data_IF_752327808753
#
_entry.id   IF_752327808753
#
_cell.length_a   1.000
_cell.length_b   1.000
_cell.length_c   1.000
_cell.angle_alpha   90.00
_cell.angle_beta   90.00
_cell.angle_gamma   90.00
#
_symmetry.space_group_name_H-M   'P 1'
#
loop_
_entity.id
_entity.type
_entity.pdbx_description
1 polymer ?
#
# COMPACT_ATOMS: atom_id res chain seq x y z
N UNK A 1 2.11 16.64 5.21
CA UNK A 1 3.06 17.29 3.54
C UNK A 1 3.99 16.37 3.01
N UNK A 2 3.94 15.74 2.60
CA UNK A 2 5.43 15.02 1.47
C UNK A 2 5.06 13.58 0.85
N UNK A 3 6.25 13.14 0.31
CA UNK A 3 5.99 12.23 -0.62
C UNK A 3 6.46 10.65 0.57
N UNK A 4 5.13 9.45 0.23
CA UNK A 4 5.54 8.50 1.20
C UNK A 4 7.07 7.68 0.99
N UNK A 5 7.65 7.12 2.20
CA UNK A 5 8.75 6.71 2.54
C UNK A 5 8.36 5.69 1.33
N UNK A 6 9.61 5.07 0.77
CA UNK A 6 9.80 3.91 0.18
C UNK A 6 9.65 2.55 1.05
N UNK A 7 9.86 2.86 2.01
CA UNK A 7 9.83 2.03 3.29
C UNK A 7 8.55 1.49 3.49
N UNK A 8 7.37 2.61 3.63
CA UNK A 8 6.03 2.09 3.38
C UNK A 8 4.95 2.06 2.40
N UNK A 9 5.61 1.58 1.24
CA UNK A 9 4.88 1.29 0.31
C UNK A 9 5.26 -0.40 -0.15
N UNK A 10 4.16 -1.27 0.12
CA UNK A 10 4.07 -2.85 -0.59
C UNK A 10 3.57 -3.08 -1.71
N UNK A 11 4.57 -3.75 -2.36
CA UNK A 11 3.81 -4.40 -3.09
C UNK A 11 3.56 -5.82 -2.64
N UNK A 12 2.17 -6.50 -3.05
CA UNK A 12 1.65 -7.32 -2.26
C UNK A 12 0.35 -7.73 -2.09
N UNK A 13 -0.83 -8.92 -1.30
CA UNK A 13 -1.56 -8.96 -0.80
C UNK A 13 -1.97 -8.68 0.55
N UNK A 14 -0.90 -7.97 1.37
CA UNK A 14 -0.84 -7.52 2.80
C UNK A 14 0.67 -6.62 3.14
N UNK A 15 0.70 -6.20 4.38
CA UNK A 15 1.94 -5.93 5.11
C UNK A 15 2.59 -7.29 5.24
N UNK A 16 3.83 -6.87 5.29
CA UNK A 16 5.05 -8.56 5.14
C UNK A 16 5.49 -7.75 6.63
N UNK A 17 6.07 -6.68 6.79
CA UNK A 17 6.97 -6.01 8.28
C UNK A 17 5.45 -4.81 9.13
N UNK A 18 6.33 -3.89 10.00
CA UNK A 18 5.83 -3.10 10.51
C UNK A 18 5.54 -1.49 10.36
N UNK A 19 6.01 -1.38 8.73
CA UNK A 19 6.05 -0.14 8.16
C UNK A 19 5.26 -0.13 6.99
N UNK A 20 4.90 -1.23 6.57
CA UNK A 20 3.93 -1.55 5.09
C UNK A 20 2.60 -0.95 5.20
N UNK A 21 2.27 0.37 5.43
CA UNK A 21 0.84 1.43 5.83
C UNK A 21 0.53 1.19 4.37
N UNK A 22 1.21 1.35 2.95
CA UNK A 22 0.06 1.77 1.70
C UNK A 22 0.68 0.16 1.12
N UNK A 23 -0.22 -0.51 -0.18
CA UNK A 23 0.14 -1.30 -0.79
C UNK A 23 -0.48 -1.81 -1.99
N UNK A 24 0.08 -2.49 -2.78
CA UNK A 24 -0.81 -2.70 -3.88
C UNK A 24 -0.80 -3.69 -4.41
N UNK A 25 -1.98 -4.89 -4.73
CA UNK A 25 -1.92 -5.89 -5.10
C UNK A 25 -2.19 -5.78 -6.50
N UNK A 26 -0.43 -6.11 -7.67
CA UNK A 26 -0.74 -6.46 -8.94
C UNK A 26 -1.24 -7.25 -9.59
N UNK A 27 -1.85 -8.66 -8.74
CA UNK A 27 -2.69 -9.58 -9.85
C UNK A 27 -4.15 -9.11 -9.82
N UNK A 28 -4.41 -8.32 -8.27
CA UNK A 28 -6.32 -8.13 -8.40
C UNK A 28 -6.51 -6.42 -8.77
N UNK A 29 -5.32 -5.77 -8.70
CA UNK A 29 -5.81 -4.34 -8.15
C UNK A 29 -5.15 -3.43 -7.56
N UNK A 30 -5.96 -4.01 -6.11
CA UNK A 30 -6.07 -3.44 -5.28
C UNK A 30 -5.44 -2.70 -4.53
N UNK A 31 -5.77 -1.24 -3.93
CA UNK A 31 -4.67 -0.48 -3.27
C UNK A 31 -5.28 -0.47 -1.36
N UNK A 32 -4.59 -0.88 -0.63
CA UNK A 32 -4.88 -1.57 0.57
C UNK A 32 -4.46 -0.12 1.43
N UNK A 33 -4.88 0.42 2.60
CA UNK A 33 -4.19 1.29 3.71
C UNK A 33 -4.17 0.06 5.52
N UNK A 34 -2.79 0.27 5.98
CA UNK A 34 -2.89 -0.83 6.84
C UNK A 34 -2.26 0.91 8.22
N UNK A 35 -3.16 0.65 9.19
CA UNK A 35 -3.17 2.10 10.20
C UNK A 35 -1.74 1.62 10.77
N UNK A 36 -1.37 0.37 11.08
CA UNK A 36 -0.25 -0.01 12.09
C UNK A 36 0.90 -0.76 11.82
N UNK A 37 0.35 -0.47 11.02
CA UNK A 37 1.63 -1.37 9.37
C UNK A 37 2.17 -2.43 9.29
N UNK A 38 1.54 -3.17 10.04
CA UNK A 38 1.65 -4.73 10.27
C UNK A 38 0.57 -5.67 9.60
N UNK A 39 0.57 -6.77 9.04
CA UNK A 39 -0.14 -7.72 9.07
C UNK A 39 -1.81 -8.08 10.01
N UNK A 40 -1.00 -7.93 11.21
CA UNK A 40 -1.91 -8.73 12.66
C UNK A 40 -3.13 -7.81 12.56
N UNK A 41 -2.48 -6.40 12.19
CA UNK A 41 -3.48 -5.26 12.41
C UNK A 41 -5.22 -5.51 11.21
N UNK A 42 -4.72 -6.32 10.05
CA UNK A 42 -5.92 -5.92 8.96
C UNK A 42 -5.43 -4.79 8.31
N UNK A 43 -5.99 -4.55 7.32
CA UNK A 43 -5.82 -3.39 5.89
C UNK A 43 -7.20 -3.46 5.59
N UNK A 44 -7.70 -2.24 5.16
CA UNK A 44 -8.63 -2.12 4.36
C UNK A 44 -8.44 -1.53 3.30
N UNK A 45 -9.34 -2.22 1.95
CA UNK A 45 -9.04 -1.67 0.55
C UNK A 45 -9.84 -0.69 -0.03
N UNK A 46 -8.84 0.62 -0.79
CA UNK A 46 -9.77 1.76 -0.44
C UNK A 46 -9.72 2.18 -1.99
N UNK A 47 -9.43 1.75 -3.21
CA UNK A 47 -9.63 1.47 -4.18
C UNK A 47 -8.93 0.32 -5.34
N UNK A 48 -9.51 -0.10 -5.98
CA UNK A 48 -9.20 -0.87 -7.18
C UNK A 48 -9.00 -0.22 -8.41
N UNK A 49 -7.73 -0.19 -9.34
CA UNK A 49 -7.31 0.64 -10.11
C UNK A 49 -6.94 -0.40 -11.36
N UNK A 50 -7.02 -1.15 -11.22
CA UNK A 50 -7.06 -2.63 -11.94
C UNK A 50 -5.32 -3.26 -11.57
N UNK A 51 -5.54 -4.42 -12.04
CA UNK A 51 -4.08 -5.38 -12.37
C UNK A 51 -2.83 -4.69 -13.22
N UNK A 52 -2.01 -5.35 -13.15
CA UNK A 52 -0.48 -4.63 -13.75
C UNK A 52 -0.40 -3.37 -13.94
N UNK A 53 -0.65 -2.31 -13.26
CA UNK A 53 -0.08 -0.79 -13.19
C UNK A 53 1.15 -0.87 -12.49
N UNK A 54 2.00 0.17 -13.07
CA UNK A 54 3.45 0.56 -12.61
C UNK A 54 2.78 1.82 -12.10
N UNK A 55 2.89 1.42 -10.40
CA UNK A 55 2.71 2.49 -9.39
C UNK A 55 3.93 1.97 -8.60
N UNK A 56 4.29 2.88 -7.28
CA UNK A 56 5.12 2.93 -6.94
C UNK A 56 5.10 4.17 -5.55
N UNK A 57 5.87 4.47 -4.08
CA UNK A 57 5.41 5.50 -3.62
C UNK A 57 5.42 6.82 -3.46
N UNK A 58 6.01 7.45 -4.82
CA UNK A 58 6.34 8.39 -4.94
C UNK A 58 4.88 8.87 -6.31
N UNK A 59 3.82 8.12 -6.23
CA UNK A 59 2.55 8.48 -6.67
C UNK A 59 1.85 8.64 -5.39
N UNK A 60 2.05 8.46 -4.05
CA UNK A 60 1.08 9.12 -2.75
C UNK A 60 1.71 10.50 -2.18
N UNK A 61 0.92 11.02 -1.41
CA UNK A 61 1.26 12.40 -0.92
C UNK A 61 0.74 12.16 0.25
N UNK A 62 1.27 12.26 1.31
CA UNK A 62 0.92 12.14 2.83
C UNK A 62 0.64 13.68 3.34
N UNK A 63 -0.76 14.25 3.90
CA UNK A 63 -0.89 15.35 4.30
C UNK A 63 -0.80 15.27 5.75
#
# INVERSE_FOLDING_TARGET
>A
MGVLSSTSFKLGAAAADANDYIGYNSRTGDLWYDSNGNRAGGYVVFANIGANKAIAYNDFVVI
#
